data_IF_832626624163
#
_entry.id   IF_832626624163
#
_cell.length_a   1.000
_cell.length_b   1.000
_cell.length_c   1.000
_cell.angle_alpha   90.00
_cell.angle_beta   90.00
_cell.angle_gamma   90.00
#
_symmetry.space_group_name_H-M   'P 1'
#
loop_
_entity.id
_entity.type
_entity.pdbx_description
1 polymer ?
#
# COMPACT_ATOMS: atom_id res chain seq x y z
N UNK A 1 -5.26 -1.20 11.67
CA UNK A 1 -4.14 -0.65 11.17
C UNK A 1 -3.91 0.72 10.91
N UNK A 2 -3.51 1.58 11.10
CA UNK A 2 -2.86 2.75 10.85
C UNK A 2 -2.39 2.77 9.33
N UNK A 3 -2.77 3.61 8.34
CA UNK A 3 -2.28 3.78 7.16
C UNK A 3 -0.84 3.80 7.01
N UNK A 4 -0.37 4.77 7.82
CA UNK A 4 1.43 4.65 7.76
C UNK A 4 2.28 3.27 8.18
N UNK A 5 1.23 2.41 8.96
CA UNK A 5 1.85 1.39 9.61
C UNK A 5 2.24 -0.01 7.93
N UNK A 6 1.21 0.04 7.63
CA UNK A 6 0.85 -0.62 6.31
C UNK A 6 1.85 -0.22 5.01
N UNK A 7 1.58 1.40 4.74
CA UNK A 7 2.96 1.56 4.15
C UNK A 7 4.39 1.24 4.79
N UNK A 8 4.93 1.65 6.09
CA UNK A 8 5.72 0.93 6.85
C UNK A 8 6.73 -0.45 6.26
N UNK A 9 5.68 -1.19 5.93
CA UNK A 9 5.61 -2.83 5.93
C UNK A 9 5.51 -3.23 4.70
N UNK A 10 4.94 -2.63 3.64
CA UNK A 10 4.79 -2.85 2.17
C UNK A 10 6.43 -2.22 1.57
N UNK A 11 6.94 -1.00 2.19
CA UNK A 11 8.15 -0.73 1.87
C UNK A 11 9.57 -1.77 2.58
N UNK A 12 9.36 -2.03 4.15
CA UNK A 12 10.43 -2.65 4.32
C UNK A 12 10.48 -4.14 3.38
N UNK A 13 9.23 -4.61 3.18
CA UNK A 13 9.17 -5.82 2.26
C UNK A 13 9.62 -6.19 1.01
N UNK A 14 9.33 -4.52 0.19
CA UNK A 14 9.93 -4.50 -1.17
C UNK A 14 11.14 -4.12 -1.03
N UNK A 15 11.89 -3.62 0.07
CA UNK A 15 13.37 -3.12 0.15
C UNK A 15 14.10 -4.66 0.34
N UNK A 16 13.44 -5.92 1.02
CA UNK A 16 13.87 -6.73 1.26
C UNK A 16 14.23 -7.47 0.15
N UNK A 17 13.56 -7.17 -0.77
CA UNK A 17 13.75 -7.94 -1.98
C UNK A 17 15.21 -7.65 -2.70
N UNK A 18 15.76 -6.30 -2.24
CA UNK A 18 17.09 -5.96 -2.88
C UNK A 18 17.95 -6.14 -1.98
N UNK A 19 17.95 -6.34 -0.70
CA UNK A 19 19.22 -6.04 -0.23
C UNK A 19 19.89 -8.22 0.15
N UNK A 20 19.17 -9.10 -0.06
CA UNK A 20 19.19 -10.26 0.37
C UNK A 20 18.89 -11.25 -0.60
N UNK A 21 19.79 -12.13 -0.52
CA UNK A 21 19.52 -13.65 -1.27
C UNK A 21 18.39 -14.16 -1.07
N UNK A 22 17.53 -13.94 -0.05
CA UNK A 22 16.37 -14.86 0.46
C UNK A 22 15.23 -14.71 -0.48
N UNK A 23 14.94 -15.59 -1.08
CA UNK A 23 13.06 -15.95 -1.56
C UNK A 23 12.15 -14.80 -0.97
N UNK A 24 12.16 -13.81 -2.17
CA UNK A 24 11.03 -12.59 -1.94
C UNK A 24 9.70 -13.26 -1.90
N UNK A 25 9.36 -13.57 -0.80
CA UNK A 25 7.76 -13.74 -0.54
C UNK A 25 6.70 -12.91 -1.23
N UNK A 26 6.43 -13.20 -2.64
CA UNK A 26 5.55 -12.41 -3.08
C UNK A 26 4.64 -12.31 -3.26
N UNK A 27 3.72 -13.49 -2.10
CA UNK A 27 2.07 -13.42 -1.16
C UNK A 27 2.44 -12.61 -0.31
N UNK A 28 3.85 -12.64 0.68
CA UNK A 28 3.28 -11.42 1.49
C UNK A 28 3.17 -10.00 0.85
N UNK A 29 3.73 -9.37 0.15
CA UNK A 29 4.13 -8.14 -0.72
C UNK A 29 2.53 -8.55 -1.42
N UNK A 30 1.94 -8.91 -2.22
CA UNK A 30 0.90 -9.22 -2.40
C UNK A 30 -0.44 -9.40 -1.41
N UNK A 31 -0.78 -9.83 -0.42
CA UNK A 31 -1.37 -9.31 1.02
C UNK A 31 -1.14 -8.57 1.37
N UNK A 32 -0.26 -7.78 1.66
CA UNK A 32 0.09 -6.14 1.70
C UNK A 32 -0.82 -5.12 1.01
N UNK A 33 -0.46 -5.14 -0.08
CA UNK A 33 -1.28 -4.66 -1.25
C UNK A 33 -2.52 -4.91 -1.59
N UNK A 34 -3.15 -6.01 -0.76
CA UNK A 34 -4.86 -6.40 -1.01
C UNK A 34 -5.41 -5.41 0.11
N UNK A 35 -4.64 -5.40 1.43
CA UNK A 35 -4.69 -4.62 2.47
C UNK A 35 -5.02 -2.80 2.40
N UNK A 36 -3.85 -3.01 1.76
CA UNK A 36 -3.88 -1.55 1.47
C UNK A 36 -5.18 -0.60 0.32
N UNK A 37 -5.53 -1.84 -1.28
CA UNK A 37 -6.32 -2.07 -1.26
C UNK A 37 -7.77 -1.71 -0.95
N UNK A 38 -7.69 -2.23 0.16
CA UNK A 38 -9.49 -2.51 1.29
C UNK A 38 -9.25 -0.94 1.93
N UNK A 39 -8.01 -0.58 2.56
CA UNK A 39 -8.09 0.53 3.11
C UNK A 39 -8.31 1.67 2.33
N UNK A 40 -7.63 1.62 0.36
CA UNK A 40 -8.35 2.48 -0.28
C UNK A 40 -10.09 2.81 -0.58
N UNK A 41 -10.62 1.34 -0.26
CA UNK A 41 -12.20 1.37 -0.10
C UNK A 41 -12.45 2.10 0.90
N UNK A 42 -12.21 1.79 2.23
CA UNK A 42 -12.72 2.43 3.16
C UNK A 42 -12.70 3.98 3.06
N UNK A 43 -11.67 4.35 2.55
CA UNK A 43 -11.09 6.31 2.50
C UNK A 43 -12.04 6.57 1.53
N UNK A 44 -12.10 5.69 0.27
CA UNK A 44 -13.12 6.75 -0.58
C UNK A 44 -14.71 6.19 0.26
N UNK A 45 -15.28 5.06 0.46
CA UNK A 45 -16.75 5.72 1.23
C UNK A 45 -16.38 6.68 2.04
N UNK A 46 -15.67 6.70 3.06
CA UNK A 46 -15.56 7.78 4.29
C UNK A 46 -15.56 9.09 3.65
N UNK A 47 -14.88 9.79 2.50
CA UNK A 47 -14.44 10.38 1.89
C UNK A 47 -16.02 10.84 0.84
N UNK A 48 -17.24 10.33 0.78
CA UNK A 48 -18.07 10.03 0.31
C UNK A 48 -18.69 10.52 0.67
N UNK A 49 -19.26 10.06 2.45
CA UNK A 49 -20.27 10.50 3.59
C UNK A 49 -19.79 11.71 4.62
N UNK A 50 -18.18 12.04 3.98
CA UNK A 50 -18.02 13.06 5.09
C UNK A 50 -18.38 14.70 4.30
N UNK A 51 -19.00 15.07 5.40
CA UNK A 51 -19.37 16.63 4.98
C UNK A 51 -18.30 18.03 5.74
N UNK A 52 -17.29 17.70 6.45
CA UNK A 52 -16.48 18.43 6.85
C UNK A 52 -15.63 18.42 6.00
N UNK A 53 -14.99 19.83 5.30
CA UNK A 53 -14.23 20.41 4.43
C UNK A 53 -12.84 19.95 4.91
N UNK A 54 -12.45 19.88 6.27
CA UNK A 54 -11.22 19.92 6.68
C UNK A 54 -10.97 18.04 6.57
N UNK A 55 -12.00 17.41 7.41
CA UNK A 55 -11.79 15.75 7.37
C UNK A 55 -11.91 15.52 5.86
N UNK A 56 -12.93 16.22 4.64
CA UNK A 56 -12.43 15.86 3.83
C UNK A 56 -10.76 16.02 3.18
N UNK A 57 -10.27 17.21 2.96
CA UNK A 57 -9.42 17.14 2.86
C UNK A 57 -8.45 16.43 3.30
N UNK A 58 -7.89 16.30 4.89
CA UNK A 58 -7.33 15.36 5.06
C UNK A 58 -7.59 13.49 4.59
N UNK A 59 -8.71 13.25 4.47
CA UNK A 59 -9.27 11.40 3.68
C UNK A 59 -8.71 11.95 2.16
N UNK A 60 -8.86 13.03 1.60
CA UNK A 60 -8.37 13.12 0.35
C UNK A 60 -6.61 12.59 0.42
N UNK A 61 -5.85 13.14 1.24
CA UNK A 61 -4.78 12.95 1.30
C UNK A 61 -4.23 12.10 1.60
N UNK A 62 -4.88 11.49 2.72
CA UNK A 62 -4.41 10.05 3.16
C UNK A 62 -4.84 8.71 2.13
N UNK A 63 -6.12 8.86 0.91
CA UNK A 63 -6.34 8.23 -0.48
C UNK A 63 -4.98 8.83 -1.24
N UNK A 64 -4.75 9.69 -1.51
CA UNK A 64 -4.03 10.17 -2.44
C UNK A 64 -2.22 9.05 -2.08
N UNK A 65 -1.55 9.29 -0.53
CA UNK A 65 -1.02 8.63 -0.10
C UNK A 65 -0.77 6.99 -0.68
N UNK A 66 -2.26 6.73 0.35
CA UNK A 66 -2.39 5.17 -0.21
C UNK A 66 -2.51 4.60 -1.71
N UNK A 67 -2.84 5.43 -2.33
CA UNK A 67 -2.90 5.41 -4.03
C UNK A 67 -1.59 5.36 -4.46
N UNK A 68 -0.72 6.01 -4.10
CA UNK A 68 0.68 6.62 -4.55
C UNK A 68 1.38 5.51 -4.46
N UNK A 69 1.53 4.82 -3.14
CA UNK A 69 2.67 3.92 -2.18
C UNK A 69 1.75 2.07 -3.03
N UNK A 70 0.65 2.23 -3.16
CA UNK A 70 -0.04 0.71 -3.80
C UNK A 70 0.67 1.16 -5.19
N UNK A 71 0.40 1.71 -5.96
CA UNK A 71 1.33 1.62 -7.44
C UNK A 71 2.54 2.15 -7.50
N UNK A 72 3.25 2.27 -6.29
CA UNK A 72 4.94 1.83 -6.10
C UNK A 72 4.78 0.79 -6.08
N UNK A 73 4.20 0.16 -5.22
CA UNK A 73 4.11 -1.81 -4.79
C UNK A 73 3.96 -2.30 -5.79
N UNK A 74 3.00 -2.04 -6.74
CA UNK A 74 2.41 -2.74 -7.95
C UNK A 74 3.38 -2.84 -8.99
N UNK A 75 4.01 -1.63 -9.23
CA UNK A 75 5.37 -1.66 -10.16
C UNK A 75 6.51 -2.90 -9.14
N UNK A 76 7.03 -1.97 -8.37
CA UNK A 76 7.77 -3.28 -7.66
C UNK A 76 7.80 -4.13 -7.41
N UNK A 77 6.96 -4.96 -7.08
CA UNK A 77 6.24 -6.23 -7.38
C UNK A 77 6.06 -7.09 -8.55
N UNK A 78 5.68 -6.41 -9.89
CA UNK A 78 5.96 -6.37 -10.88
C UNK A 78 7.56 -6.81 -11.10
N UNK A 79 8.06 -5.77 -11.16
CA UNK A 79 10.19 -5.92 -11.20
C UNK A 79 10.44 -7.53 -10.68
N UNK A 80 10.05 -7.49 -9.15
CA UNK A 80 10.31 -9.29 -8.16
C UNK A 80 9.60 -9.77 -8.97
N UNK A 81 8.92 -9.86 -9.78
CA UNK A 81 7.87 -10.95 -9.65
C UNK A 81 8.81 -12.24 -10.49
N UNK A 82 9.80 -11.94 -11.34
CA UNK A 82 11.23 -12.72 -11.76
C UNK A 82 11.69 -12.96 -10.79
N UNK A 83 11.62 -12.62 -9.59
CA UNK A 83 12.65 -12.95 -8.31
C UNK A 83 11.74 -13.95 -6.81
N UNK A 84 10.43 -13.80 -6.70
CA UNK A 84 9.38 -14.45 -6.50
C UNK A 84 9.73 -15.63 -6.76
N UNK A 85 10.52 -16.51 -5.53
CA UNK A 85 10.31 -18.29 -5.84
C UNK A 85 9.36 -18.87 -4.92
#
# INVERSE_FOLDING_TARGET
MGLDKLIKKLKQNLNKGTKSKNEIRCEQIDSLLEKLKKKERELKNLLADENDKSERKHLKLELKIASVERKKGLKRRAELKKKCK
#
